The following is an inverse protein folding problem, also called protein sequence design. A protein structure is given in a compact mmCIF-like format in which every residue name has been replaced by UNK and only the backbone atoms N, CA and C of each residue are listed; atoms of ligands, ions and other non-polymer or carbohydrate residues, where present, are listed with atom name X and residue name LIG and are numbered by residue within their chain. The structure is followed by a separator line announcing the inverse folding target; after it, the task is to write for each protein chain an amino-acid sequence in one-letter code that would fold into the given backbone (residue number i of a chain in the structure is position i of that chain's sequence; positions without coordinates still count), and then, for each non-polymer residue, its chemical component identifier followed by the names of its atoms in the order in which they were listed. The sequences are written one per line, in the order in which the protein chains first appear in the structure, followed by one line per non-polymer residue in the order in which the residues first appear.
data_IF_597893850183
#
_entry.id   IF_597893850183
#
_cell.length_a   1.000
_cell.length_b   1.000
_cell.length_c   1.000
_cell.angle_alpha   90.00
_cell.angle_beta   90.00
_cell.angle_gamma   90.00
#
_symmetry.space_group_name_H-M   'P 1'
#
loop_
_entity.id
_entity.type
_entity.pdbx_description
1 polymer ?
#
# COMPACT_ATOMS: atom_id res chain seq x y z
N UNK A 1 4.85 -4.74 23.69
CA UNK A 1 4.54 -4.49 22.29
C UNK A 1 4.70 -5.41 21.51
N UNK A 2 3.26 -5.73 20.73
CA UNK A 2 3.02 -6.73 19.62
C UNK A 2 3.34 -6.60 18.45
N UNK A 3 4.27 -7.07 17.76
CA UNK A 3 5.25 -7.12 16.47
C UNK A 3 3.62 -6.98 15.57
N UNK A 4 3.51 -6.42 14.39
CA UNK A 4 2.24 -6.95 13.81
C UNK A 4 3.25 -7.88 13.16
N UNK A 5 1.97 -8.92 12.45
CA UNK A 5 1.91 -10.30 12.08
C UNK A 5 2.28 -9.65 10.31
N UNK A 6 3.25 -10.18 9.82
CA UNK A 6 3.29 -10.19 8.15
C UNK A 6 3.24 -11.05 7.95
N UNK A 7 1.57 -10.76 7.13
CA UNK A 7 1.21 -11.97 6.58
C UNK A 7 1.10 -11.78 4.73
N UNK A 8 1.46 -12.74 4.06
CA UNK A 8 1.48 -13.28 2.39
C UNK A 8 0.12 -13.17 1.87
N UNK A 9 -0.19 -14.11 2.97
CA UNK A 9 -2.08 -14.24 2.80
C UNK A 9 -2.97 -12.64 2.94
N UNK A 10 -3.67 -12.61 1.99
CA UNK A 10 -4.50 -11.57 1.97
C UNK A 10 -6.08 -12.41 1.63
N UNK A 11 -6.67 -12.38 2.44
CA UNK A 11 -8.09 -13.03 2.77
C UNK A 11 -9.09 -12.29 2.37
N UNK A 12 -9.76 -12.09 1.22
CA UNK A 12 -11.15 -11.77 0.73
C UNK A 12 -11.22 -11.86 -0.03
N UNK A 13 -12.56 -11.26 -1.12
CA UNK A 13 -12.93 -11.11 -2.58
C UNK A 13 -11.90 -10.87 -3.39
N UNK A 14 -11.68 -11.28 -4.09
CA UNK A 14 -10.60 -10.90 -5.23
C UNK A 14 -11.42 -8.91 -5.60
N UNK A 15 -12.64 -8.73 -5.79
CA UNK A 15 -13.48 -7.89 -6.03
C UNK A 15 -13.30 -6.68 -5.36
N UNK A 16 -13.14 -7.13 -3.77
CA UNK A 16 -12.84 -6.96 -2.64
C UNK A 16 -11.31 -5.82 -2.71
N UNK A 17 -10.46 -6.50 -2.88
CA UNK A 17 -9.07 -6.54 -3.17
C UNK A 17 -8.63 -5.76 -4.26
N UNK A 18 -9.27 -6.25 -5.65
CA UNK A 18 -8.87 -4.93 -6.53
C UNK A 18 -9.44 -3.64 -6.42
N UNK A 19 -10.77 -3.52 -5.81
CA UNK A 19 -11.06 -2.26 -5.10
C UNK A 19 -10.38 -1.53 -3.88
N UNK A 20 -9.67 -2.43 -2.83
CA UNK A 20 -9.11 -1.44 -2.02
C UNK A 20 -7.54 -1.01 -2.82
N UNK A 21 -6.65 -1.54 -3.24
CA UNK A 21 -5.50 -1.20 -3.75
C UNK A 21 -5.74 -0.14 -5.11
N UNK A 22 -7.25 -0.50 -5.98
CA UNK A 22 -7.57 1.06 -7.06
C UNK A 22 -7.62 2.26 -6.07
N UNK A 23 -7.86 2.19 -5.09
CA UNK A 23 -7.62 3.29 -3.92
C UNK A 23 -6.13 3.75 -3.18
N UNK A 24 -5.81 3.20 -3.49
CA UNK A 24 -4.05 2.96 -2.75
C UNK A 24 -3.49 4.49 -3.56
N UNK A 25 -3.02 5.10 -2.32
CA UNK A 25 -2.13 6.31 -2.68
C UNK A 25 -1.10 6.40 -1.81
N UNK A 26 0.05 6.39 -2.15
CA UNK A 26 0.92 6.81 -1.37
C UNK A 26 1.18 7.97 -0.81
N UNK A 27 1.15 8.12 0.78
CA UNK A 27 1.21 9.25 1.10
C UNK A 27 2.04 10.40 1.35
N UNK A 28 3.16 10.30 0.44
CA UNK A 28 4.34 10.84 0.23
C UNK A 28 4.25 11.54 -0.98
N UNK A 29 4.03 10.69 -2.14
CA UNK A 29 3.93 11.42 -3.48
C UNK A 29 2.79 11.09 -3.99
N UNK A 30 1.77 10.89 -3.41
CA UNK A 30 0.50 10.40 -4.20
C UNK A 30 0.28 9.28 -5.41
N UNK A 31 1.47 8.60 -5.25
CA UNK A 31 1.66 7.57 -6.25
C UNK A 31 0.83 6.73 -6.04
N UNK A 32 0.64 5.48 -7.37
CA UNK A 32 -0.66 5.11 -7.56
C UNK A 32 -0.60 3.32 -8.16
N UNK A 33 -1.34 2.91 -7.38
CA UNK A 33 -1.97 1.68 -8.23
C UNK A 33 -2.11 1.18 -9.61
N UNK A 34 -0.93 1.32 -10.34
CA UNK A 34 -1.19 0.87 -11.98
C UNK A 34 -1.03 -0.81 -12.65
N UNK A 35 -1.60 -0.84 -13.44
CA UNK A 35 -1.62 -2.28 -13.85
C UNK A 35 -1.94 -3.77 -12.88
N UNK A 36 -3.46 -3.88 -12.65
CA UNK A 36 -4.01 -5.19 -11.68
C UNK A 36 -3.70 -5.96 -12.39
N UNK A 37 -3.10 -7.17 -12.11
CA UNK A 37 -3.36 -8.59 -12.63
C UNK A 37 -3.00 -9.69 -12.07
N UNK A 38 -4.10 -11.04 -12.20
CA UNK A 38 -3.74 -11.87 -11.54
C UNK A 38 -2.92 -13.14 -12.88
N UNK A 39 -2.12 -13.54 -11.78
CA UNK A 39 -1.26 -14.50 -12.54
C UNK A 39 -1.78 -16.05 -12.56
N UNK A 40 -0.75 -16.61 -13.23
CA UNK A 40 -1.63 -18.73 -13.37
C UNK A 40 -1.85 -18.96 -12.27
N UNK A 41 -1.15 -18.52 -10.99
CA UNK A 41 -1.46 -19.35 -9.49
C UNK A 41 -2.79 -18.93 -9.04
N UNK A 42 -3.12 -17.79 -9.06
CA UNK A 42 -4.85 -16.65 -8.84
C UNK A 42 -4.17 -15.71 -7.91
N UNK A 43 -2.82 -14.99 -7.55
CA UNK A 43 -2.24 -14.30 -6.86
C UNK A 43 -2.40 -12.74 -7.84
N UNK A 44 -2.75 -11.61 -7.24
CA UNK A 44 -3.04 -10.55 -7.24
C UNK A 44 -1.72 -9.67 -7.68
N UNK A 45 -1.36 -9.13 -8.48
CA UNK A 45 -0.36 -7.75 -8.21
C UNK A 45 -0.64 -6.65 -8.73
N UNK A 46 0.13 -5.85 -8.23
CA UNK A 46 -0.55 -4.66 -8.73
C UNK A 46 0.88 -3.80 -8.72
N UNK A 47 1.17 -2.90 -9.78
CA UNK A 47 2.56 -1.96 -10.13
C UNK A 47 1.75 -0.52 -8.88
N UNK A 48 2.83 -0.48 -8.09
CA UNK A 48 2.61 0.89 -7.79
C UNK A 48 3.47 1.93 -8.38
N UNK A 49 3.39 2.88 -9.31
CA UNK A 49 3.47 4.23 -9.81
C UNK A 49 4.02 5.18 -8.73
N UNK A 50 5.25 5.56 -8.67
CA UNK A 50 5.25 6.84 -7.62
C UNK A 50 6.55 7.85 -8.63
N UNK A 51 6.51 8.87 -7.99
CA UNK A 51 7.63 9.95 -8.34
C UNK A 51 9.37 9.66 -8.02
N UNK A 52 9.91 10.18 -8.99
CA UNK A 52 11.24 9.27 -8.98
C UNK A 52 11.73 10.00 -7.49
N UNK A 53 11.58 11.40 -7.31
CA UNK A 53 11.81 11.57 -5.73
C UNK A 53 11.02 11.09 -4.43
N UNK A 54 10.80 9.94 -4.55
CA UNK A 54 9.70 9.67 -3.25
C UNK A 54 10.89 8.71 -2.65
N UNK A 55 10.60 8.96 -1.63
CA UNK A 55 11.79 8.69 -0.29
C UNK A 55 11.02 6.92 0.34
N UNK A 56 9.93 6.55 -0.38
CA UNK A 56 9.40 5.06 -0.48
C UNK A 56 10.86 4.40 -2.03
N UNK A 57 10.81 4.79 -2.91
CA UNK A 57 11.90 4.07 -3.98
C UNK A 57 13.38 4.31 -3.29
N UNK A 58 13.60 4.93 -2.09
CA UNK A 58 15.22 5.18 -1.26
C UNK A 58 15.26 4.23 -0.36
N UNK A 59 13.83 4.03 0.44
CA UNK A 59 14.23 3.18 1.92
C UNK A 59 13.89 4.15 2.68
N UNK A 60 13.96 5.36 2.59
CA UNK A 60 13.94 6.44 3.47
C UNK A 60 12.85 7.45 3.62
N UNK A 61 11.65 6.20 4.28
CA UNK A 61 10.49 6.50 5.01
C UNK A 61 10.36 6.92 6.43
N UNK A 62 10.75 8.72 6.87
CA UNK A 62 10.25 8.74 8.30
C UNK A 62 9.07 8.06 8.54
N UNK A 63 9.28 7.75 10.07
CA UNK A 63 8.05 7.13 10.67
C UNK A 63 7.12 8.55 11.20
N UNK A 64 7.36 9.72 10.89
CA UNK A 64 7.16 11.04 11.48
C UNK A 64 5.37 10.89 10.71
N UNK A 65 5.51 10.91 9.20
CA UNK A 65 4.36 11.11 8.65
C UNK A 65 2.66 10.25 8.79
N UNK A 66 3.45 8.89 9.35
CA UNK A 66 2.42 8.20 9.98
C UNK A 66 2.28 8.40 10.75
N UNK A 67 2.38 8.68 12.18
CA UNK A 67 2.41 8.88 13.86
C UNK A 67 1.28 10.52 12.99
N UNK A 68 1.82 11.50 12.64
CA UNK A 68 0.65 12.29 12.28
C UNK A 68 -0.64 12.19 11.34
N UNK A 69 -0.44 11.00 10.56
CA UNK A 69 -1.97 10.83 10.20
C UNK A 69 -2.56 9.69 11.08
N UNK A 70 -1.68 9.15 11.82
CA UNK A 70 -2.52 8.35 13.10
C UNK A 70 -3.25 9.28 13.96
N UNK A 71 -2.89 10.19 14.37
CA UNK A 71 -2.89 11.16 15.70
C UNK A 71 -4.26 11.79 14.80
N UNK A 72 -3.89 12.96 13.26
CA UNK A 72 -5.51 13.15 12.57
C UNK A 72 -6.63 12.24 12.41
N UNK A 73 -6.51 10.85 12.35
CA UNK A 73 -7.56 9.60 12.62
C UNK A 73 -8.09 9.44 14.00
N UNK A 74 -7.51 9.89 14.78
CA UNK A 74 -8.27 9.56 16.55
C UNK A 74 -9.15 10.35 16.69
N UNK A 75 -9.77 11.14 16.28
CA UNK A 75 -11.09 11.99 16.52
C UNK A 75 -12.74 11.12 16.13
#
# INVERSE_FOLDING_TARGET
MSQPARTDLVAGRAEILAAMVSHYRCSHCNGEAVNLATDGTGVMHARIEHDDTCPVLHGHVSALPDTFRAAANTR
#
